data_IF_435889196091
#
_entry.id   IF_435889196091
#
_cell.length_a   1.000
_cell.length_b   1.000
_cell.length_c   1.000
_cell.angle_alpha   90.00
_cell.angle_beta   90.00
_cell.angle_gamma   90.00
#
_symmetry.space_group_name_H-M   'P 1'
#
loop_
_entity.id
_entity.type
_entity.pdbx_description
1 polymer ?
#
# COMPACT_ATOMS: atom_id res chain seq x y z
N UNK A 1 9.92 -0.34 -10.93
CA UNK A 1 9.44 0.91 -10.28
C UNK A 1 8.24 0.04 -9.55
N UNK A 2 8.34 0.30 -8.65
CA UNK A 2 7.44 -0.21 -7.09
C UNK A 2 6.02 0.64 -6.95
N UNK A 3 5.02 0.41 -7.25
CA UNK A 3 3.48 1.52 -6.47
C UNK A 3 2.97 1.35 -5.42
N UNK A 4 3.64 1.49 -4.65
CA UNK A 4 3.44 2.20 -3.16
C UNK A 4 2.55 2.77 -2.88
N UNK A 5 1.31 2.20 -1.82
CA UNK A 5 0.15 2.69 -1.83
C UNK A 5 0.56 2.78 -0.27
N UNK A 6 0.49 4.09 0.37
CA UNK A 6 0.39 4.79 1.80
C UNK A 6 -1.15 4.76 2.02
N UNK A 7 -1.28 3.82 3.05
CA UNK A 7 -2.81 4.07 3.37
C UNK A 7 -2.72 5.24 4.56
N UNK A 8 -2.91 6.36 4.72
CA UNK A 8 -2.89 7.19 6.09
C UNK A 8 -4.00 7.10 6.61
N UNK A 9 -5.46 7.50 5.95
CA UNK A 9 -6.58 7.01 7.15
C UNK A 9 -7.58 6.51 6.36
N UNK A 10 -9.12 6.04 6.50
CA UNK A 10 -9.89 5.84 6.16
C UNK A 10 -10.94 6.53 4.55
N UNK A 11 -10.35 7.83 4.57
CA UNK A 11 -10.67 8.38 3.47
C UNK A 11 -8.96 8.91 2.70
N UNK A 12 -8.04 8.87 3.06
CA UNK A 12 -6.97 9.64 2.89
C UNK A 12 -5.89 8.53 2.83
N UNK A 13 -5.74 8.45 1.03
CA UNK A 13 -4.39 7.48 0.47
C UNK A 13 -3.77 7.99 -0.24
N UNK A 14 -2.54 7.63 -0.37
CA UNK A 14 -1.54 8.69 -1.81
C UNK A 14 -0.63 7.23 -2.26
N UNK A 15 -0.60 7.36 -3.60
CA UNK A 15 0.10 6.22 -3.96
C UNK A 15 1.12 6.71 -4.85
N UNK A 16 2.55 6.48 -4.68
CA UNK A 16 3.96 6.53 -5.02
C UNK A 16 4.73 5.65 -5.48
N UNK A 17 5.34 6.23 -6.28
CA UNK A 17 6.13 5.29 -7.29
C UNK A 17 7.74 5.08 -6.64
N UNK A 18 8.24 4.00 -6.39
CA UNK A 18 9.43 3.81 -5.83
C UNK A 18 10.54 2.99 -5.98
N UNK A 19 11.76 3.03 -5.96
CA UNK A 19 12.51 2.00 -6.53
C UNK A 19 12.47 0.60 -5.68
N UNK A 20 12.38 0.94 -4.82
CA UNK A 20 13.01 -0.43 -3.29
C UNK A 20 12.01 0.40 -2.56
N UNK A 21 10.98 -1.05 -1.82
CA UNK A 21 10.08 -0.72 -0.83
C UNK A 21 10.49 -1.56 0.43
N UNK A 22 12.01 -0.65 1.38
CA UNK A 22 11.94 -1.00 2.30
C UNK A 22 11.09 -0.89 3.15
N UNK A 23 11.35 -2.24 4.40
CA UNK A 23 10.07 -2.25 5.11
C UNK A 23 9.32 -1.15 6.41
N UNK A 24 10.40 -0.12 6.54
CA UNK A 24 10.14 1.14 6.94
C UNK A 24 10.55 2.43 6.40
N UNK A 25 9.49 3.63 6.47
CA UNK A 25 9.79 4.31 5.80
C UNK A 25 8.95 5.47 6.70
N UNK A 26 9.70 6.81 6.10
CA UNK A 26 9.56 8.31 6.59
C UNK A 26 8.88 9.13 6.37
N UNK A 27 8.14 9.19 6.54
CA UNK A 27 7.09 10.41 5.87
C UNK A 27 6.32 11.39 6.47
N UNK A 28 6.83 12.79 6.17
CA UNK A 28 6.19 13.64 6.96
C UNK A 28 6.34 13.62 8.53
N UNK A 29 7.31 12.62 8.79
CA UNK A 29 7.64 12.82 10.24
C UNK A 29 6.87 12.04 11.02
N UNK A 30 5.84 10.61 10.05
CA UNK A 30 5.51 9.45 10.89
C UNK A 30 5.93 8.50 10.07
N UNK A 31 5.99 7.54 10.55
CA UNK A 31 6.65 6.47 10.30
C UNK A 31 6.16 5.25 9.72
N UNK A 32 6.17 4.64 8.27
CA UNK A 32 5.15 4.07 7.53
C UNK A 32 5.91 2.44 7.42
N UNK A 33 5.49 1.00 8.07
CA UNK A 33 5.57 0.23 7.79
C UNK A 33 5.02 -0.40 6.58
N UNK A 34 5.81 -1.12 6.03
CA UNK A 34 5.24 -1.93 5.26
C UNK A 34 4.15 -3.27 5.18
N UNK A 35 2.96 -3.20 4.88
CA UNK A 35 2.22 -4.25 5.57
C UNK A 35 1.75 -5.25 4.34
N UNK A 36 1.96 -5.03 3.65
CA UNK A 36 1.77 -6.03 2.26
C UNK A 36 2.71 -5.54 1.01
N UNK A 37 2.88 -6.65 0.19
CA UNK A 37 3.60 -6.55 -1.05
C UNK A 37 5.42 -6.08 -0.47
N UNK A 38 6.32 -5.57 -1.62
CA UNK A 38 5.84 -5.82 -2.71
C UNK A 38 5.58 -6.84 -3.57
N UNK A 39 4.47 -7.26 -3.87
CA UNK A 39 4.16 -8.13 -5.38
C UNK A 39 3.53 -7.77 -6.58
N UNK A 40 4.15 -8.38 -7.62
CA UNK A 40 3.88 -8.25 -8.75
C UNK A 40 2.27 -8.98 -8.92
N UNK A 41 1.34 -7.67 -9.41
CA UNK A 41 0.19 -8.26 -9.88
C UNK A 41 0.48 -9.14 -11.42
N UNK A 42 -0.81 -10.63 -11.24
CA UNK A 42 -1.38 -10.75 -12.28
C UNK A 42 -1.11 -10.13 -13.34
N UNK A 43 -1.04 -10.52 -15.10
CA UNK A 43 -0.88 -9.72 -15.57
C UNK A 43 -2.66 -9.61 -16.40
N UNK A 44 -3.06 -8.54 -16.37
CA UNK A 44 -5.00 -8.29 -16.55
C UNK A 44 -4.74 -8.08 -18.29
N UNK A 45 -5.17 -6.29 -18.06
CA UNK A 45 -5.30 -6.00 -19.29
C UNK A 45 -4.15 -5.09 -19.34
N UNK A 46 -3.14 -5.16 -18.68
CA UNK A 46 -1.45 -4.73 -19.06
C UNK A 46 -0.84 -4.87 -17.79
N UNK A 47 0.64 -4.33 -18.02
CA UNK A 47 1.48 -5.00 -17.06
C UNK A 47 1.59 -3.77 -16.38
N UNK A 48 1.09 -4.67 -14.61
CA UNK A 48 1.23 -3.87 -13.68
C UNK A 48 2.22 -3.24 -13.14
N UNK A 49 3.13 -2.42 -12.34
CA UNK A 49 4.30 -2.40 -11.19
C UNK A 49 3.70 -3.49 -10.15
N UNK A 50 5.18 -3.76 -9.53
CA UNK A 50 4.68 -4.57 -8.00
C UNK A 50 4.42 -3.52 -7.40
N UNK A 51 3.08 -3.73 -6.39
CA UNK A 51 2.57 -3.16 -5.56
C UNK A 51 3.07 -3.41 -4.27
N UNK A 52 3.09 -2.22 -3.32
CA UNK A 52 3.73 -2.50 -2.11
C UNK A 52 2.75 -1.67 -1.25
N UNK A 53 2.43 -2.23 0.28
CA UNK A 53 1.16 -1.38 0.59
C UNK A 53 1.68 -1.01 1.77
N UNK A 54 1.69 0.43 2.14
CA UNK A 54 2.17 1.12 3.73
C UNK A 54 0.90 1.64 4.47
N UNK A 55 1.04 1.25 5.82
CA UNK A 55 0.03 1.95 6.55
C UNK A 55 1.30 2.52 8.17
N UNK A 56 0.92 3.36 8.81
CA UNK A 56 1.40 4.33 9.89
C UNK A 56 1.74 2.64 10.85
N UNK A 57 2.87 2.82 11.16
CA UNK A 57 3.47 1.63 11.68
C UNK A 57 3.03 1.51 13.30
N UNK A 58 2.42 2.44 13.94
CA UNK A 58 1.44 2.58 15.33
C UNK A 58 -0.04 1.56 15.35
N UNK A 59 -0.23 1.33 13.86
CA UNK A 59 -1.34 0.74 13.66
C UNK A 59 -1.07 -0.52 14.23
N UNK A 60 -2.09 -1.18 14.80
CA UNK A 60 -2.52 -2.98 15.12
C UNK A 60 -2.78 -3.33 13.65
N UNK A 61 -2.81 -4.44 13.70
CA UNK A 61 -3.06 -5.41 12.94
C UNK A 61 -4.58 -5.21 12.51
N UNK A 62 -5.46 -5.51 13.41
CA UNK A 62 -6.74 -4.68 13.50
C UNK A 62 -7.31 -3.84 12.42
N UNK A 63 -6.51 -2.74 13.16
CA UNK A 63 -6.67 -1.24 12.67
C UNK A 63 -6.31 -1.02 11.29
N UNK A 64 -5.29 -2.13 10.97
CA UNK A 64 -4.49 -2.00 9.50
C UNK A 64 -5.81 -2.84 8.29
N UNK A 65 -6.13 -3.77 8.98
CA UNK A 65 -7.49 -4.67 8.23
C UNK A 65 -8.12 -3.29 7.61
N UNK A 66 -8.98 -3.25 9.01
CA UNK A 66 -10.37 -2.06 8.96
C UNK A 66 -10.28 -1.25 7.60
N UNK A 67 -8.91 -0.31 7.53
CA UNK A 67 -8.40 0.53 6.90
C UNK A 67 -8.37 -0.23 5.69
N UNK A 68 -7.91 -0.90 5.24
CA UNK A 68 -7.62 -1.97 4.22
C UNK A 68 -8.84 -2.01 3.31
N UNK A 69 -9.31 -3.06 4.28
CA UNK A 69 -10.87 -2.66 3.79
C UNK A 69 -11.22 -1.60 2.94
N UNK A 70 -11.54 -0.67 3.83
CA UNK A 70 -12.50 0.76 3.28
C UNK A 70 -11.52 1.00 2.55
N UNK A 71 -10.13 0.98 2.33
CA UNK A 71 -9.43 1.49 1.39
C UNK A 71 -9.67 0.81 -0.11
N UNK A 72 -9.60 -0.55 -0.21
CA UNK A 72 -10.50 -1.53 -1.25
C UNK A 72 -11.07 -0.93 -2.11
N UNK A 73 -12.44 -0.15 -1.71
CA UNK A 73 -13.19 0.16 -2.55
C UNK A 73 -12.92 1.51 -3.55
N UNK A 74 -11.95 2.35 -3.35
CA UNK A 74 -11.32 3.39 -4.14
C UNK A 74 -10.18 3.70 -4.36
N UNK A 75 -9.24 2.10 -4.21
CA UNK A 75 -7.79 2.16 -5.03
C UNK A 75 -8.02 0.22 -5.48
N UNK A 76 -8.21 0.71 -6.90
CA UNK A 76 -7.88 -0.85 -7.55
C UNK A 76 -6.91 -1.59 -7.53
N UNK A 77 -6.12 -0.95 -7.29
CA UNK A 77 -4.13 -1.95 -6.89
C UNK A 77 -4.68 -2.81 -5.76
N UNK A 78 -5.34 -2.61 -4.60
CA UNK A 78 -5.30 -3.27 -3.63
C UNK A 78 -6.76 -4.71 -3.75
N UNK A 79 -7.39 -4.42 -4.95
CA UNK A 79 -7.67 -5.53 -5.70
C UNK A 79 -7.17 -6.77 -6.92
N UNK A 80 -5.77 -6.25 -7.07
CA UNK A 80 -5.64 -7.33 -7.71
C UNK A 80 -5.51 -8.68 -7.55
N UNK A 81 -4.94 -9.24 -8.61
CA UNK A 81 -4.82 -10.78 -8.52
C UNK A 81 -3.51 -10.87 -7.92
N UNK A 82 -2.39 -11.27 -7.37
CA UNK A 82 -1.41 -11.51 -7.47
C UNK A 82 -1.16 -13.07 -7.66
#
# INVERSE_FOLDING_TARGET
MISAIFLIDAKTSQTEHLEEAPELLDRDGRVFSLRAGPRQPQTTDHTWDPVAVYAPDELTEEEFQDLYWASRERIPELNLKY
#
